data_IF_404857006641
#
_entry.id   IF_404857006641
#
_cell.length_a   1.000
_cell.length_b   1.000
_cell.length_c   1.000
_cell.angle_alpha   90.00
_cell.angle_beta   90.00
_cell.angle_gamma   90.00
#
_symmetry.space_group_name_H-M   'P 1'
#
loop_
_entity.id
_entity.type
_entity.pdbx_description
1 polymer ?
#
# COMPACT_ATOMS: atom_id res chain seq x y z
N UNK A 1 -9.61 17.90 -9.46
CA UNK A 1 -8.11 18.33 -10.68
C UNK A 1 -7.47 17.08 -10.35
N UNK A 2 -7.18 17.12 -11.78
CA UNK A 2 -6.29 15.36 -11.85
C UNK A 2 -4.93 15.92 -12.01
N UNK A 3 -4.18 14.75 -11.65
CA UNK A 3 -2.56 14.90 -11.50
C UNK A 3 -2.40 14.51 -12.81
N UNK A 4 -1.46 15.66 -13.72
CA UNK A 4 -1.22 14.68 -14.96
C UNK A 4 -0.08 13.87 -14.83
N UNK A 5 0.30 12.90 -15.13
CA UNK A 5 1.15 12.08 -15.09
C UNK A 5 2.03 11.56 -15.95
N UNK A 6 3.22 12.22 -15.31
CA UNK A 6 5.01 11.98 -15.92
C UNK A 6 4.99 10.26 -16.28
N UNK A 7 5.55 10.15 -17.55
CA UNK A 7 6.17 8.74 -18.09
C UNK A 7 7.16 8.53 -17.26
N UNK A 8 7.24 7.28 -16.84
CA UNK A 8 8.28 6.84 -16.15
C UNK A 8 7.75 5.15 -15.39
N UNK A 9 7.81 4.28 -16.90
CA UNK A 9 7.94 2.77 -16.65
C UNK A 9 8.49 2.30 -15.96
N UNK A 10 8.98 1.97 -15.19
CA UNK A 10 10.21 0.88 -14.99
C UNK A 10 9.72 -0.10 -14.30
N UNK A 11 9.06 -1.29 -14.47
CA UNK A 11 9.58 -2.48 -14.36
C UNK A 11 11.00 -2.85 -13.67
N UNK A 12 11.63 -2.30 -13.09
CA UNK A 12 12.71 -1.81 -12.53
C UNK A 12 13.05 -2.56 -11.25
N UNK A 13 14.38 -3.01 -10.96
CA UNK A 13 14.86 -3.54 -9.90
C UNK A 13 14.87 -1.77 -8.91
N UNK A 14 14.08 -1.74 -7.80
CA UNK A 14 14.63 -1.09 -6.54
C UNK A 14 15.35 -1.33 -5.86
N UNK A 15 16.72 -1.25 -5.65
CA UNK A 15 17.77 -1.25 -4.05
C UNK A 15 18.10 -2.89 -4.70
N UNK A 16 17.78 -4.00 -5.53
CA UNK A 16 18.31 -5.01 -5.77
C UNK A 16 16.51 -6.18 -5.29
N UNK A 17 15.68 -5.21 -4.95
CA UNK A 17 14.29 -5.97 -5.08
C UNK A 17 13.44 -6.18 -6.19
N UNK A 18 13.32 -6.87 -6.33
CA UNK A 18 12.66 -7.40 -7.79
C UNK A 18 10.72 -7.38 -7.55
N UNK A 19 10.20 -6.24 -8.20
CA UNK A 19 8.85 -5.73 -8.23
C UNK A 19 7.78 -7.14 -8.69
N UNK A 20 6.96 -7.70 -8.02
CA UNK A 20 6.24 -8.97 -8.76
C UNK A 20 4.81 -9.06 -8.46
N UNK A 21 4.20 -9.96 -8.70
CA UNK A 21 2.92 -10.09 -8.55
C UNK A 21 3.13 -11.41 -7.04
N UNK A 22 2.31 -10.97 -6.24
CA UNK A 22 2.21 -11.98 -5.42
C UNK A 22 1.71 -13.47 -5.39
N UNK A 23 2.09 -14.40 -4.60
CA UNK A 23 2.15 -15.76 -4.88
C UNK A 23 1.60 -16.32 -3.20
N UNK A 24 0.86 -17.60 -3.13
CA UNK A 24 0.21 -18.22 -2.64
C UNK A 24 1.15 -18.00 -1.12
N UNK A 25 2.71 -18.83 -1.75
CA UNK A 25 3.77 -19.13 -0.93
C UNK A 25 4.14 -17.92 -0.27
N UNK A 26 3.67 -16.36 -0.61
CA UNK A 26 4.17 -15.43 0.08
C UNK A 26 2.88 -14.91 1.46
N UNK A 27 2.45 -15.69 1.59
CA UNK A 27 1.35 -15.41 2.48
C UNK A 27 1.65 -14.95 4.11
N UNK A 28 2.74 -16.21 4.40
CA UNK A 28 3.39 -15.53 6.08
C UNK A 28 3.79 -14.32 5.90
N UNK A 29 4.87 -14.78 4.76
CA UNK A 29 5.75 -12.81 5.09
C UNK A 29 5.32 -11.60 4.16
N UNK A 30 4.07 -11.60 3.71
CA UNK A 30 3.07 -10.48 3.75
C UNK A 30 2.41 -9.92 5.16
N UNK A 31 1.60 -11.24 5.60
CA UNK A 31 1.06 -11.15 6.93
C UNK A 31 2.29 -10.34 8.32
N UNK A 32 3.54 -10.81 8.33
CA UNK A 32 4.84 -10.66 9.17
C UNK A 32 5.09 -9.25 8.76
N UNK A 33 5.36 -8.99 7.35
CA UNK A 33 5.61 -7.75 7.05
C UNK A 33 4.96 -7.01 7.61
N UNK A 34 3.11 -7.12 7.50
CA UNK A 34 2.65 -6.19 7.73
C UNK A 34 2.29 -5.62 9.14
N UNK A 35 2.78 -6.89 10.26
CA UNK A 35 2.80 -6.35 11.28
C UNK A 35 3.86 -5.72 11.83
N UNK A 36 5.39 -5.95 11.17
CA UNK A 36 6.28 -5.22 11.52
C UNK A 36 6.53 -3.71 11.32
N UNK A 37 6.06 -3.67 10.29
CA UNK A 37 5.45 -2.44 9.47
C UNK A 37 4.83 -1.30 10.15
N UNK A 38 3.80 -1.92 11.09
CA UNK A 38 2.43 -1.31 11.70
C UNK A 38 3.17 -1.16 13.57
N UNK A 39 3.79 -1.89 13.44
CA UNK A 39 4.41 -2.20 15.73
C UNK A 39 5.45 -0.76 16.04
N UNK A 40 5.80 -0.34 14.75
CA UNK A 40 6.25 1.51 15.56
C UNK A 40 5.15 2.41 16.06
N UNK A 41 3.93 1.73 15.39
CA UNK A 41 2.47 3.36 15.67
C UNK A 41 1.57 2.05 16.43
N UNK A 42 1.81 0.98 17.12
CA UNK A 42 0.99 0.23 18.52
C UNK A 42 0.47 1.35 19.49
N UNK A 43 1.47 1.94 19.87
CA UNK A 43 1.02 2.98 21.47
C UNK A 43 0.03 4.14 20.31
N UNK A 44 -0.30 4.79 19.36
CA UNK A 44 -1.15 5.40 18.32
C UNK A 44 -2.70 4.67 18.23
N UNK A 45 -2.91 3.27 18.52
CA UNK A 45 -4.06 2.76 18.38
C UNK A 45 -5.05 2.48 19.93
N UNK A 46 -5.68 2.58 19.78
CA UNK A 46 -7.10 2.26 20.86
C UNK A 46 -6.92 0.37 21.02
N UNK A 47 -7.22 -0.18 20.33
CA UNK A 47 -7.05 -1.73 20.49
C UNK A 47 -5.57 -2.01 19.39
N UNK A 48 -4.47 -1.95 19.93
CA UNK A 48 -3.20 -2.90 18.97
C UNK A 48 -3.92 -4.31 19.04
N UNK A 49 -4.04 -5.02 20.16
CA UNK A 49 -4.25 -6.49 19.47
C UNK A 49 -5.42 -6.68 18.56
N UNK A 50 -6.38 -5.80 18.44
CA UNK A 50 -7.67 -6.11 17.16
C UNK A 50 -7.36 -5.45 15.68
N UNK A 51 -6.07 -4.46 15.87
CA UNK A 51 -5.33 -4.08 14.48
C UNK A 51 -4.21 -5.03 14.47
N UNK A 52 -3.45 -5.47 15.22
CA UNK A 52 -2.11 -6.60 15.13
C UNK A 52 -3.02 -8.05 14.77
N UNK A 53 -4.35 -8.35 14.82
CA UNK A 53 -4.43 -9.75 14.51
C UNK A 53 -5.45 -9.31 13.06
N UNK A 54 -5.90 -8.04 12.41
CA UNK A 54 -6.15 -7.56 10.82
C UNK A 54 -5.24 -7.40 10.32
N UNK A 55 -3.58 -7.03 10.64
CA UNK A 55 -2.69 -7.00 9.56
C UNK A 55 -1.98 -8.90 9.79
N UNK A 56 -2.30 -9.13 11.01
CA UNK A 56 -1.51 -10.85 10.08
C UNK A 56 -2.40 -11.69 9.50
N UNK A 57 -3.50 -11.15 8.87
CA UNK A 57 -4.48 -11.36 7.73
C UNK A 57 -4.29 -10.62 6.60
N UNK A 58 -3.65 -9.89 6.37
CA UNK A 58 -3.16 -9.17 5.10
C UNK A 58 -2.93 -9.58 3.35
N UNK A 59 -2.62 -11.02 3.69
CA UNK A 59 -2.95 -12.08 2.54
C UNK A 59 -3.68 -12.23 1.65
N UNK A 60 -5.24 -11.65 2.96
CA UNK A 60 -6.39 -12.10 2.25
C UNK A 60 -7.08 -10.91 1.33
N UNK A 61 -6.12 -10.00 1.67
CA UNK A 61 -6.58 -9.09 0.50
C UNK A 61 -6.56 -9.41 -1.32
N UNK A 62 -5.59 -10.21 -1.00
CA UNK A 62 -5.68 -11.22 -2.27
C UNK A 62 -6.71 -11.70 -3.21
N UNK A 63 -8.00 -11.69 -2.29
CA UNK A 63 -8.94 -12.03 -2.45
C UNK A 63 -9.95 -11.27 -3.25
N UNK A 64 -9.84 -10.38 -3.10
CA UNK A 64 -10.78 -9.23 -3.70
C UNK A 64 -9.45 -7.85 -4.48
N UNK A 65 -8.29 -8.26 -4.21
CA UNK A 65 -7.40 -7.07 -4.78
C UNK A 65 -6.40 -7.70 -5.39
N UNK A 66 -5.34 -7.09 -5.99
CA UNK A 66 -4.00 -7.85 -6.42
C UNK A 66 -2.97 -7.28 -5.33
N UNK A 67 -2.20 -7.81 -4.81
CA UNK A 67 -1.34 -7.65 -4.18
C UNK A 67 0.22 -7.96 -4.73
N UNK A 68 1.22 -6.94 -4.41
CA UNK A 68 2.45 -6.56 -5.73
C UNK A 68 3.30 -6.63 -4.05
N UNK A 69 4.49 -6.99 -4.50
CA UNK A 69 5.75 -7.54 -3.26
C UNK A 69 7.01 -7.42 -3.73
N UNK A 70 7.54 -6.64 -3.03
CA UNK A 70 9.40 -6.67 -3.01
C UNK A 70 9.86 -7.83 -2.74
N UNK A 71 10.60 -8.40 -3.43
CA UNK A 71 11.58 -9.44 -3.84
C UNK A 71 12.69 -9.28 -3.65
N UNK A 72 13.75 -9.85 -2.39
CA UNK A 72 15.26 -9.90 -2.39
C UNK A 72 15.35 -11.21 -2.85
N UNK A 73 14.99 -11.98 -3.29
CA UNK A 73 15.35 -13.87 -4.19
C UNK A 73 15.00 -14.45 -2.15
N UNK A 74 15.47 -13.99 -1.55
CA UNK A 74 16.04 -14.77 0.14
C UNK A 74 14.68 -14.32 1.04
N UNK A 75 13.82 -13.31 0.75
CA UNK A 75 13.30 -12.73 1.66
C UNK A 75 12.36 -11.70 1.17
N UNK A 76 10.92 -10.86 1.34
CA UNK A 76 10.05 -9.82 0.87
C UNK A 76 10.95 -8.96 1.78
N UNK A 77 10.91 -7.80 0.96
CA UNK A 77 11.63 -6.48 1.83
C UNK A 77 10.33 -5.42 1.77
N UNK A 78 9.13 -5.90 1.14
CA UNK A 78 7.49 -4.93 1.30
C UNK A 78 5.99 -5.55 0.45
N UNK A 79 5.24 -4.84 0.63
CA UNK A 79 4.02 -5.50 0.09
C UNK A 79 3.30 -4.21 -0.27
N UNK A 80 2.60 -4.11 -0.93
CA UNK A 80 1.31 -3.42 -1.60
C UNK A 80 -0.13 -4.08 -2.04
N UNK A 81 -1.39 -3.96 -1.69
CA UNK A 81 -2.74 -4.16 -2.43
C UNK A 81 -3.01 -3.01 -3.64
N UNK A 82 -3.44 -3.06 -4.50
CA UNK A 82 -3.98 -2.49 -5.39
C UNK A 82 -5.44 -3.33 -5.59
N UNK A 83 -6.74 -2.12 -5.33
CA UNK A 83 -8.01 -2.69 -5.77
C UNK A 83 -8.54 -2.21 -6.81
N UNK A 84 -8.71 -3.06 -7.87
CA UNK A 84 -9.13 -1.72 -9.44
C UNK A 84 -10.56 -1.62 -9.07
N UNK A 85 -10.87 -0.98 -9.95
CA UNK A 85 -12.44 0.07 -10.11
C UNK A 85 -13.54 -0.90 -10.38
N UNK A 86 -14.60 -0.87 -9.63
CA UNK A 86 -15.76 -1.49 -9.35
C UNK A 86 -15.41 -2.83 -8.08
N UNK A 87 -14.41 -2.85 -7.52
CA UNK A 87 -13.84 -3.40 -6.89
C UNK A 87 -14.79 -3.19 -5.44
N UNK A 88 -15.65 -3.98 -4.13
CA UNK A 88 -16.23 -3.25 -3.40
C UNK A 88 -15.11 -2.44 -2.77
N UNK A 89 -15.10 -1.66 -2.20
CA UNK A 89 -14.28 -0.47 -1.33
C UNK A 89 -14.82 0.27 -0.22
N UNK A 90 -14.24 0.53 1.17
CA UNK A 90 -15.18 1.01 2.34
C UNK A 90 -16.18 2.32 1.84
N UNK A 91 -17.35 3.05 2.07
CA UNK A 91 -17.95 3.52 1.80
C UNK A 91 -17.22 4.96 1.36
N UNK A 92 -16.48 5.19 1.97
CA UNK A 92 -15.72 6.97 1.88
C UNK A 92 -14.97 6.74 0.68
N UNK A 93 -14.74 5.78 -0.37
CA UNK A 93 -14.34 5.63 -1.53
C UNK A 93 -15.23 6.15 -2.03
N UNK A 94 -14.76 6.41 -3.52
CA UNK A 94 -15.50 6.43 -4.90
C UNK A 94 -15.15 4.71 -5.60
N UNK A 95 -16.34 4.25 -5.50
CA UNK A 95 -16.18 2.77 -6.01
C UNK A 95 -14.92 2.76 -7.48
N UNK A 96 -15.83 3.30 -8.12
CA UNK A 96 -14.93 3.69 -9.19
C UNK A 96 -13.65 3.78 -9.88
N UNK A 97 -13.33 4.22 -8.52
CA UNK A 97 -11.71 4.59 -8.35
C UNK A 97 -10.68 3.49 -8.02
N UNK A 98 -9.70 3.15 -8.71
CA UNK A 98 -8.90 2.04 -7.96
C UNK A 98 -8.21 2.56 -6.94
N UNK A 99 -7.75 2.01 -5.35
CA UNK A 99 -7.05 2.68 -4.83
C UNK A 99 -5.98 1.69 -4.03
N UNK A 100 -4.86 1.88 -3.42
CA UNK A 100 -3.79 1.53 -2.56
C UNK A 100 -3.62 1.23 -1.58
N UNK A 101 -4.02 0.11 -0.87
CA UNK A 101 -3.90 -0.67 0.45
C UNK A 101 -2.96 -1.14 1.02
N UNK A 102 -2.72 -1.23 2.43
CA UNK A 102 -1.18 -1.94 3.10
C UNK A 102 -0.15 -1.55 2.11
N UNK A 103 -0.16 -0.19 2.25
CA UNK A 103 1.64 -0.32 1.43
C UNK A 103 2.31 -0.67 2.95
N UNK A 104 3.35 -1.72 3.03
CA UNK A 104 4.22 -1.86 3.78
C UNK A 104 5.85 -2.07 3.62
N UNK A 105 6.77 -1.70 4.38
CA UNK A 105 8.00 -2.02 4.10
C UNK A 105 8.43 -2.44 5.49
N UNK A 106 9.34 -3.70 4.96
CA UNK A 106 10.36 -4.08 5.98
C UNK A 106 10.98 -2.59 6.80
N UNK A 107 11.04 -2.63 7.95
CA UNK A 107 12.07 -1.61 8.95
C UNK A 107 13.55 -1.67 8.91
N UNK A 108 13.95 -2.63 8.65
CA UNK A 108 15.54 -2.79 8.14
C UNK A 108 15.77 -2.14 6.62
N UNK A 109 14.35 -2.30 5.71
CA UNK A 109 14.85 -1.92 4.22
C UNK A 109 13.95 -0.39 4.13
N UNK A 110 13.51 -0.07 4.54
CA UNK A 110 13.25 1.58 4.77
C UNK A 110 14.39 2.45 4.40
N UNK A 111 14.09 3.60 3.18
CA UNK A 111 14.73 4.75 3.02
C UNK A 111 15.39 4.02 1.38
N UNK A 112 15.33 2.88 1.20
CA UNK A 112 15.90 2.97 -0.07
C UNK A 112 14.83 2.75 -1.40
N UNK A 113 13.73 3.09 -1.43
CA UNK A 113 12.82 3.57 -2.39
C UNK A 113 11.57 2.26 -3.04
N UNK A 114 11.72 1.84 -1.60
CA UNK A 114 10.51 0.71 -2.05
C UNK A 114 9.12 1.01 -2.14
N UNK A 115 8.86 1.58 -1.15
CA UNK A 115 7.34 1.96 -1.16
C UNK A 115 7.63 3.48 -2.49
N UNK A 116 7.97 4.17 -3.09
CA UNK A 116 7.90 4.75 -3.92
C UNK A 116 7.99 3.48 -5.46
N UNK A 117 8.33 3.00 -5.28
CA UNK A 117 8.43 1.59 -6.45
C UNK A 117 6.84 0.85 -6.16
N UNK A 118 6.68 0.40 -5.38
CA UNK A 118 5.47 0.11 -5.00
C UNK A 118 4.51 0.50 -5.13
N UNK A 119 3.74 1.81 -5.03
CA UNK A 119 3.03 2.82 -5.11
C UNK A 119 3.19 3.29 -6.61
N UNK A 120 4.41 3.36 -7.67
CA UNK A 120 4.59 3.67 -8.83
C UNK A 120 3.84 2.32 -9.81
N UNK A 121 4.18 0.74 -8.99
CA UNK A 121 3.49 -0.22 -9.76
C UNK A 121 1.84 0.20 -9.80
N UNK A 122 1.33 0.72 -8.41
CA UNK A 122 0.08 0.09 -8.69
C UNK A 122 -0.56 1.63 -9.84
N UNK A 123 0.11 2.77 -9.90
CA UNK A 123 0.07 3.73 -10.82
C UNK A 123 0.02 3.28 -12.67
N UNK A 124 0.81 2.13 -12.94
CA UNK A 124 1.26 1.01 -13.93
C UNK A 124 -0.46 0.71 -14.08
N UNK A 125 -0.89 -0.19 -12.78
CA UNK A 125 -2.39 -0.68 -12.62
C UNK A 125 -3.54 -0.18 -12.96
N UNK A 126 -3.40 1.04 -12.40
CA UNK A 126 -4.58 2.39 -12.65
C UNK A 126 -4.74 2.12 -14.29
N UNK A 127 -3.29 2.57 -15.13
CA UNK A 127 -3.24 3.31 -16.22
C UNK A 127 -3.72 1.78 -17.10
N UNK A 128 -3.23 0.16 -16.82
CA UNK A 128 -3.80 -1.05 -17.48
C UNK A 128 -4.97 -0.73 -17.34
N UNK A 129 -5.67 -0.15 -16.47
CA UNK A 129 -7.23 -0.26 -16.31
C UNK A 129 -8.13 0.65 -16.43
N UNK A 130 -7.10 1.57 -17.56
CA UNK A 130 -7.85 3.26 -18.32
C UNK A 130 -8.48 4.05 -16.85
N UNK A 131 -7.50 4.06 -15.70
CA UNK A 131 -8.40 4.53 -14.61
C UNK A 131 -7.17 6.11 -14.46
N UNK A 132 -7.79 7.46 -14.43
CA UNK A 132 -7.39 8.82 -14.40
C UNK A 132 -6.88 9.06 -12.83
N UNK A 133 -7.50 7.91 -12.06
CA UNK A 133 -7.42 8.60 -10.31
C UNK A 133 -6.89 7.47 -10.12
N UNK A 134 -6.17 7.60 -9.26
CA UNK A 134 -6.29 6.12 -8.05
C UNK A 134 -6.09 7.14 -6.39
N UNK A 135 -6.34 6.31 -5.43
CA UNK A 135 -7.05 6.82 -4.20
C UNK A 135 -6.02 5.55 -3.00
N UNK A 136 -5.94 6.69 -1.76
CA UNK A 136 -5.39 5.59 -0.67
C UNK A 136 -6.22 6.45 0.77
N UNK A 137 -6.29 6.13 1.65
CA UNK A 137 -6.49 6.07 2.96
C UNK A 137 -4.92 6.15 3.66
N UNK A 138 -4.85 7.36 4.14
CA UNK A 138 -3.65 7.59 5.32
C UNK A 138 -3.77 8.31 6.25
N UNK A 139 -2.99 8.50 7.71
CA UNK A 139 -3.12 9.24 8.65
C UNK A 139 -2.15 9.82 8.85
N UNK A 140 -2.19 11.23 9.60
CA UNK A 140 -0.85 11.72 9.89
C UNK A 140 0.48 11.31 11.04
N UNK A 141 -0.14 10.31 11.29
CA UNK A 141 1.13 9.20 11.78
C UNK A 141 2.09 8.78 11.10
N UNK A 142 1.47 8.49 9.76
CA UNK A 142 2.43 7.96 8.74
C UNK A 142 3.43 8.99 8.35
N UNK A 143 4.45 9.29 9.38
CA UNK A 143 5.30 10.46 9.17
C UNK A 143 5.86 10.20 8.05
N UNK A 144 6.48 8.89 7.26
CA UNK A 144 7.75 8.63 5.81
C UNK A 144 6.08 8.88 4.61
N UNK A 145 4.92 7.79 4.91
CA UNK A 145 4.22 7.87 3.50
C UNK A 145 3.55 8.73 3.66
N UNK A 146 2.91 9.46 3.73
CA UNK A 146 2.24 10.85 4.00
C UNK A 146 3.23 11.47 2.77
N UNK A 147 4.25 12.21 3.48
CA UNK A 147 4.96 13.27 2.82
C UNK A 147 5.48 12.26 1.57
N UNK A 148 5.76 11.00 1.37
CA UNK A 148 5.87 10.77 0.00
C UNK A 148 4.56 10.53 -1.02
N UNK A 149 3.51 10.33 -0.27
CA UNK A 149 2.23 10.33 -1.25
C UNK A 149 1.97 11.28 -1.80
N UNK A 150 2.84 12.72 -0.75
CA UNK A 150 2.23 14.20 -1.40
C UNK A 150 3.29 14.25 -2.36
N UNK A 151 4.24 14.27 -2.31
CA UNK A 151 5.36 14.57 -3.71
C UNK A 151 5.06 13.43 -4.72
N UNK A 152 4.27 12.12 -4.82
CA UNK A 152 4.14 11.38 -6.14
C UNK A 152 2.57 12.52 -6.08
N UNK A 153 2.18 13.08 -5.87
CA UNK A 153 0.97 13.65 -6.81
C UNK A 153 -0.62 13.79 -5.79
N UNK A 154 -0.64 13.21 -4.89
CA UNK A 154 -1.63 12.70 -3.83
C UNK A 154 -2.00 14.33 -3.43
N UNK A 155 -3.56 14.26 -3.29
CA UNK A 155 -3.61 15.67 -3.14
C UNK A 155 -5.21 14.88 -1.83
N UNK A 156 -5.23 15.72 -0.84
CA UNK A 156 -6.23 15.50 0.20
C UNK A 156 -7.61 15.76 -0.47
N UNK A 157 -9.31 14.81 -0.44
CA UNK A 157 -9.82 15.03 -1.15
C UNK A 157 -10.64 15.26 0.35
N UNK A 158 -10.80 14.06 1.11
CA UNK A 158 -11.81 14.36 2.80
C UNK A 158 -11.19 13.34 3.63
N UNK A 159 -11.77 13.44 5.04
CA UNK A 159 -11.30 12.96 6.00
C UNK A 159 -12.30 11.36 5.87
N UNK A 160 -11.76 10.36 6.55
CA UNK A 160 -12.31 9.19 6.64
C UNK A 160 -12.40 8.88 7.99
N UNK A 161 -12.97 7.77 8.45
CA UNK A 161 -14.20 7.39 9.61
C UNK A 161 -12.58 7.48 10.29
N UNK A 162 -12.16 7.09 11.48
CA UNK A 162 -11.13 7.07 12.46
C UNK A 162 -10.93 5.55 12.14
N UNK A 163 -9.88 4.54 12.36
CA UNK A 163 -9.40 3.34 12.43
C UNK A 163 -8.76 2.73 13.96
N UNK A 164 -9.10 2.31 14.94
CA UNK A 164 -8.70 2.52 16.01
C UNK A 164 -8.68 3.32 16.68
N UNK A 165 -8.78 4.04 17.04
CA UNK A 165 -8.35 5.63 17.40
C UNK A 165 -7.68 6.72 16.33
N UNK A 166 -7.42 5.98 15.57
CA UNK A 166 -6.44 6.75 14.88
C UNK A 166 -7.41 7.36 13.41
N UNK A 167 -7.04 8.74 12.93
CA UNK A 167 -7.38 9.16 11.92
C UNK A 167 -7.07 9.11 10.87
#
# INVERSE_FOLDING_TARGET
>A
TGATWSEAASTGMADGARIRDYRSSDADEVNRLAVAAFDQFRDAFDDWPAMRAGLSRTSELSSGGEIIVADLGTRLAGAVGYFGPGVKKAAFFDQSWPIIRMLVVDPVDRSKGLGHALTSECFARARRDRCRTIALHTSPIMTVALPMYLKMGFSKVHDAPPIHGVP
#
